data_IF_974666791630
#
_entry.id   IF_974666791630
#
_cell.length_a   1.000
_cell.length_b   1.000
_cell.length_c   1.000
_cell.angle_alpha   90.00
_cell.angle_beta   90.00
_cell.angle_gamma   90.00
#
_symmetry.space_group_name_H-M   'P 1'
#
loop_
_entity.id
_entity.type
_entity.pdbx_description
1 polymer ?
#
# COMPACT_ATOMS: atom_id res chain seq x y z
N UNK A 1 -37.06 45.87 32.97
CA UNK A 1 -37.10 44.57 32.85
C UNK A 1 -36.15 44.20 31.34
N UNK A 2 -35.19 43.97 31.42
CA UNK A 2 -34.39 43.34 29.89
C UNK A 2 -33.43 42.12 30.20
N UNK A 3 -34.12 40.85 30.25
CA UNK A 3 -33.46 39.76 30.20
C UNK A 3 -32.53 39.58 29.31
N UNK A 4 -30.47 39.53 29.65
CA UNK A 4 -29.93 39.14 28.88
C UNK A 4 -29.52 37.59 29.19
N UNK A 5 -30.24 36.95 28.14
CA UNK A 5 -29.70 35.34 28.02
C UNK A 5 -28.06 35.39 27.63
N UNK A 6 -27.21 35.17 28.29
CA UNK A 6 -25.68 35.13 28.10
C UNK A 6 -26.12 33.63 27.22
N UNK A 7 -25.72 33.32 26.28
CA UNK A 7 -25.59 32.25 25.43
C UNK A 7 -24.32 31.85 25.61
N UNK A 8 -23.97 31.05 26.55
CA UNK A 8 -22.93 29.97 27.15
C UNK A 8 -22.69 28.79 25.72
N UNK A 9 -22.31 28.96 24.81
CA UNK A 9 -21.64 27.93 23.76
C UNK A 9 -20.11 27.66 24.74
N UNK A 10 -20.87 26.26 24.31
CA UNK A 10 -19.34 25.12 24.98
C UNK A 10 -18.29 25.47 23.95
N UNK A 11 -16.63 25.65 24.58
CA UNK A 11 -15.70 25.87 23.73
C UNK A 11 -15.62 24.60 23.11
N UNK A 12 -15.63 24.05 22.10
CA UNK A 12 -15.08 22.79 20.98
C UNK A 12 -13.95 22.78 21.21
N UNK A 13 -13.05 21.68 21.81
CA UNK A 13 -12.43 20.80 21.73
C UNK A 13 -11.58 20.94 20.23
N UNK A 14 -10.82 21.73 19.34
CA UNK A 14 -10.73 21.37 18.44
C UNK A 14 -9.30 20.40 18.45
N UNK A 15 -9.63 19.10 18.47
CA UNK A 15 -8.34 18.06 17.97
C UNK A 15 -7.70 17.91 16.76
N UNK A 16 -6.32 18.80 17.43
CA UNK A 16 -5.39 19.23 15.73
C UNK A 16 -5.21 17.62 16.02
N UNK A 17 -5.43 16.98 14.72
CA UNK A 17 -5.00 15.63 14.03
C UNK A 17 -4.02 16.35 12.97
N UNK A 18 -2.30 16.15 13.76
CA UNK A 18 -1.01 16.48 13.49
C UNK A 18 -0.78 15.17 12.69
N UNK A 19 -0.91 15.13 11.29
CA UNK A 19 -0.47 14.08 10.83
C UNK A 19 0.72 14.50 10.94
N UNK A 20 1.10 13.04 11.03
CA UNK A 20 2.84 12.34 11.75
C UNK A 20 3.62 12.18 10.15
N UNK A 21 4.39 12.70 10.97
CA UNK A 21 5.62 12.72 9.16
C UNK A 21 6.47 12.06 9.62
N UNK A 22 7.47 11.47 8.92
CA UNK A 22 8.48 10.42 8.93
C UNK A 22 9.66 11.63 9.04
N UNK A 23 10.48 11.31 9.33
CA UNK A 23 11.79 12.24 10.03
C UNK A 23 13.11 12.17 8.72
N UNK A 24 12.95 12.95 7.38
CA UNK A 24 13.49 12.91 6.64
C UNK A 24 15.72 12.86 7.14
N UNK A 25 15.94 13.72 7.95
CA UNK A 25 16.84 13.33 8.30
C UNK A 25 17.81 12.16 8.74
N UNK A 26 16.51 11.30 9.48
CA UNK A 26 16.93 9.99 9.66
C UNK A 26 17.51 9.26 8.91
N UNK A 27 16.72 9.02 7.56
CA UNK A 27 16.86 8.64 6.50
C UNK A 27 18.13 7.81 5.99
N UNK A 28 19.47 8.71 6.39
CA UNK A 28 20.52 8.27 6.06
C UNK A 28 21.63 7.24 7.36
N UNK A 29 21.07 6.99 8.36
CA UNK A 29 21.35 6.12 9.68
C UNK A 29 20.50 4.71 9.18
N UNK A 30 19.15 4.90 8.81
CA UNK A 30 18.63 3.15 8.63
C UNK A 30 18.65 2.90 7.33
N UNK A 31 19.12 3.72 5.96
CA UNK A 31 19.00 3.09 4.39
C UNK A 31 19.21 1.58 3.98
N UNK A 32 20.82 1.32 5.09
CA UNK A 32 21.06 0.14 4.32
C UNK A 32 19.94 -1.34 4.77
N UNK A 33 19.76 -0.71 6.44
CA UNK A 33 18.77 -2.10 6.97
C UNK A 33 17.64 -1.71 6.18
N UNK A 34 16.84 -0.86 5.90
CA UNK A 34 15.64 -0.74 4.94
C UNK A 34 15.29 -1.33 4.05
N UNK A 35 16.71 -1.23 3.11
CA UNK A 35 17.08 -2.19 1.73
C UNK A 35 16.85 -3.38 2.11
N UNK A 36 17.37 -4.26 3.19
CA UNK A 36 17.57 -5.50 3.66
C UNK A 36 16.45 -5.94 3.87
N UNK A 37 15.41 -5.48 4.63
CA UNK A 37 14.21 -5.58 5.54
C UNK A 37 13.33 -5.59 4.23
N UNK A 38 13.24 -4.98 3.19
CA UNK A 38 12.58 -4.77 2.14
C UNK A 38 13.08 -5.99 1.02
N UNK A 39 13.90 -6.18 0.90
CA UNK A 39 13.71 -7.12 -0.02
C UNK A 39 13.10 -8.59 0.69
N UNK A 40 14.12 -8.63 1.81
CA UNK A 40 13.58 -10.13 2.74
C UNK A 40 11.81 -10.05 2.71
N UNK A 41 11.35 -8.88 3.25
CA UNK A 41 9.72 -8.74 2.80
C UNK A 41 8.92 -9.11 2.13
N UNK A 42 9.59 -8.56 0.78
CA UNK A 42 9.15 -9.61 -0.88
C UNK A 42 9.55 -10.44 -0.51
N UNK A 43 11.13 -11.08 -0.70
CA UNK A 43 11.07 -12.39 -0.75
C UNK A 43 10.04 -13.13 0.21
N UNK A 44 9.73 -12.84 1.19
CA UNK A 44 8.68 -13.84 2.05
C UNK A 44 7.33 -13.70 0.93
N UNK A 45 6.94 -12.36 0.86
CA UNK A 45 5.72 -12.50 0.33
C UNK A 45 5.54 -13.48 -1.00
N UNK A 46 6.47 -13.67 -2.04
CA UNK A 46 6.76 -14.46 -2.93
C UNK A 46 6.47 -16.29 -2.55
N UNK A 47 6.76 -16.37 -1.30
CA UNK A 47 6.56 -17.78 -1.00
C UNK A 47 4.84 -18.19 -0.80
N UNK A 48 4.67 -18.67 -2.20
CA UNK A 48 3.04 -19.06 -2.32
C UNK A 48 3.57 -20.72 -3.04
N UNK A 49 2.44 -21.65 -2.39
CA UNK A 49 2.53 -22.67 -1.98
C UNK A 49 2.17 -23.53 -3.14
N UNK A 50 1.51 -22.73 -4.17
CA UNK A 50 0.72 -23.51 -5.57
C UNK A 50 1.47 -23.10 -6.79
N UNK A 51 1.77 -22.06 -6.84
CA UNK A 51 1.77 -21.49 -8.33
C UNK A 51 2.53 -19.88 -7.90
N UNK A 52 3.46 -20.33 -8.91
CA UNK A 52 4.50 -18.53 -9.31
C UNK A 52 3.56 -17.47 -10.10
N UNK A 53 4.05 -16.10 -8.84
CA UNK A 53 3.14 -15.23 -9.61
C UNK A 53 3.72 -15.13 -11.25
N UNK A 54 2.73 -14.46 -11.44
CA UNK A 54 3.71 -13.56 -12.65
C UNK A 54 3.81 -12.17 -12.26
N UNK A 55 4.34 -11.73 -13.62
CA UNK A 55 5.66 -10.19 -13.41
C UNK A 55 4.83 -9.08 -12.71
N UNK A 56 3.01 -9.72 -13.41
CA UNK A 56 2.53 -7.95 -13.11
C UNK A 56 2.67 -7.60 -11.26
N UNK A 57 2.46 -9.22 -10.99
CA UNK A 57 1.96 -9.51 -9.32
C UNK A 57 3.32 -9.66 -8.89
N UNK A 58 4.46 -9.74 -9.32
CA UNK A 58 5.36 -8.93 -8.52
C UNK A 58 5.66 -7.85 -8.26
N UNK A 59 5.53 -7.22 -10.05
CA UNK A 59 5.47 -5.77 -9.84
C UNK A 59 4.66 -4.92 -8.68
N UNK A 60 3.30 -5.56 -8.81
CA UNK A 60 2.32 -4.71 -7.85
C UNK A 60 2.78 -4.85 -6.43
N UNK A 61 3.47 -6.07 -6.26
CA UNK A 61 3.90 -5.92 -4.70
C UNK A 61 5.19 -5.73 -4.46
N UNK A 62 6.13 -4.48 -4.99
CA UNK A 62 7.12 -4.39 -5.21
C UNK A 62 6.59 -2.67 -5.24
N UNK A 63 5.42 -2.29 -5.74
CA UNK A 63 4.84 -0.74 -5.56
C UNK A 63 4.24 -0.65 -4.33
N UNK A 64 3.96 -1.41 -3.32
CA UNK A 64 3.12 -1.20 -2.57
C UNK A 64 3.97 -1.86 -1.32
N UNK A 65 5.30 -1.97 -1.58
CA UNK A 65 6.16 -3.00 -0.51
C UNK A 65 6.83 -1.44 0.51
N UNK A 66 6.46 -0.13 0.12
CA UNK A 66 6.72 0.99 0.79
C UNK A 66 5.76 1.50 1.45
N UNK A 67 4.04 1.37 1.39
CA UNK A 67 2.99 1.67 1.58
C UNK A 67 2.24 0.98 3.20
N UNK A 68 3.14 1.79 4.23
CA UNK A 68 2.31 1.02 5.22
C UNK A 68 1.11 0.74 5.70
N UNK A 69 -0.25 1.00 5.07
CA UNK A 69 -1.82 0.90 5.08
C UNK A 69 -1.68 -0.08 3.97
N UNK A 70 -0.98 -0.81 3.22
CA UNK A 70 -1.02 -1.62 2.45
C UNK A 70 -0.74 -3.03 2.79
N UNK A 71 -1.36 -4.22 3.05
CA UNK A 71 -0.82 -5.74 2.96
C UNK A 71 0.58 -6.06 2.65
N UNK A 72 0.73 -5.32 1.32
CA UNK A 72 2.57 -5.65 1.31
C UNK A 72 3.74 -4.92 1.82
N UNK A 73 3.04 -3.84 2.66
CA UNK A 73 3.75 -2.99 3.37
C UNK A 73 3.31 -2.74 4.82
N UNK A 74 2.87 -4.03 5.27
CA UNK A 74 2.75 -4.12 6.38
C UNK A 74 3.71 -4.50 7.30
N UNK A 75 4.70 -4.91 7.00
CA UNK A 75 6.07 -5.22 7.10
C UNK A 75 6.92 -3.89 7.88
N UNK A 76 6.67 -2.63 7.62
CA UNK A 76 6.92 -1.48 7.99
C UNK A 76 6.25 -1.21 9.66
N UNK A 77 5.32 -1.64 9.86
CA UNK A 77 4.61 -1.66 11.02
C UNK A 77 5.20 -2.28 12.71
N UNK A 78 5.83 -3.58 11.82
CA UNK A 78 7.03 -3.95 12.66
C UNK A 78 8.52 -4.03 13.04
N UNK A 79 8.58 -2.59 12.15
CA UNK A 79 10.00 -2.43 12.60
C UNK A 79 9.75 -1.60 13.93
N UNK A 80 11.42 -1.06 14.63
CA UNK A 80 11.19 0.07 14.98
C UNK A 80 13.07 0.47 14.89
N UNK A 81 13.34 1.52 15.23
CA UNK A 81 14.23 2.12 15.40
C UNK A 81 15.09 2.15 16.33
N UNK A 82 15.78 1.11 17.09
CA UNK A 82 16.29 1.03 18.12
C UNK A 82 17.54 2.10 18.28
N UNK A 83 17.71 2.68 19.00
CA UNK A 83 18.81 4.22 19.31
C UNK A 83 19.86 3.42 20.17
N UNK A 84 21.24 3.27 20.04
CA UNK A 84 22.28 2.85 20.81
C UNK A 84 23.15 4.43 20.41
N UNK A 85 23.87 4.53 21.73
CA UNK A 85 24.92 5.97 21.99
C UNK A 85 25.40 6.40 20.37
N UNK A 86 26.02 5.06 19.53
CA UNK A 86 26.32 6.09 18.01
C UNK A 86 25.59 5.43 17.10
N UNK A 87 24.25 4.83 17.21
CA UNK A 87 23.71 3.71 15.91
C UNK A 87 22.40 4.33 15.93
N UNK A 88 22.12 3.78 15.19
CA UNK A 88 20.60 3.34 14.90
C UNK A 88 20.21 2.25 14.27
N UNK A 89 19.51 0.87 14.55
CA UNK A 89 19.07 -0.25 14.33
C UNK A 89 17.75 -0.57 13.87
N UNK A 90 17.62 -1.05 13.05
CA UNK A 90 16.23 -1.58 12.96
C UNK A 90 15.92 -2.87 13.28
N UNK A 91 15.06 -3.07 14.25
CA UNK A 91 14.50 -4.43 15.01
C UNK A 91 13.33 -4.58 14.57
N UNK A 92 13.02 -6.10 14.35
CA UNK A 92 11.78 -6.55 14.28
C UNK A 92 10.95 -7.02 15.19
N UNK A 93 9.87 -6.58 15.72
CA UNK A 93 9.01 -6.63 16.79
C UNK A 93 8.37 -7.95 16.84
N UNK A 94 8.05 -8.47 17.99
CA UNK A 94 7.31 -9.53 18.18
C UNK A 94 5.73 -9.40 17.38
N UNK A 95 5.55 -8.38 17.29
CA UNK A 95 4.12 -7.93 16.97
C UNK A 95 4.23 -6.53 16.38
N UNK A 96 2.81 -5.99 15.55
CA UNK A 96 2.99 -4.95 14.66
C UNK A 96 2.10 -3.95 15.85
N UNK A 97 2.28 -2.73 14.61
CA UNK A 97 1.72 -1.47 16.05
C UNK A 97 1.56 -0.53 14.87
N UNK A 98 0.86 0.63 15.46
CA UNK A 98 0.21 2.25 14.96
C UNK A 98 1.38 2.60 14.07
N UNK A 99 1.41 2.67 12.58
CA UNK A 99 2.52 3.33 12.36
C UNK A 99 2.71 4.84 12.62
N UNK A 100 3.94 4.97 13.17
CA UNK A 100 4.06 6.34 13.92
C UNK A 100 5.44 6.67 13.02
N UNK A 101 5.97 7.84 13.69
CA UNK A 101 6.93 8.57 13.15
C UNK A 101 8.09 7.79 12.54
N UNK A 102 8.33 6.44 13.21
CA UNK A 102 9.67 5.61 12.93
C UNK A 102 8.89 4.92 11.85
N UNK A 103 7.88 4.21 11.68
CA UNK A 103 7.37 3.57 10.87
C UNK A 103 7.32 4.18 9.73
N UNK A 104 6.79 5.50 9.39
CA UNK A 104 7.06 6.67 8.32
C UNK A 104 8.43 6.75 7.88
N UNK A 105 9.25 7.21 8.75
CA UNK A 105 11.07 7.19 8.19
C UNK A 105 11.33 6.08 7.87
N UNK A 106 10.80 4.73 8.53
CA UNK A 106 11.05 3.30 7.34
C UNK A 106 10.90 3.75 5.99
N UNK A 107 9.54 4.17 5.97
CA UNK A 107 9.04 3.93 4.11
C UNK A 107 8.99 4.87 3.83
N UNK A 108 9.55 6.21 4.12
CA UNK A 108 10.61 7.38 3.57
C UNK A 108 11.54 6.94 3.18
N UNK A 109 12.62 5.83 3.76
CA UNK A 109 13.82 5.49 3.35
C UNK A 109 13.30 4.46 2.59
N UNK A 110 12.28 3.75 2.25
CA UNK A 110 11.92 2.54 1.63
C UNK A 110 11.46 3.44 -0.20
N UNK A 111 10.73 4.12 -0.03
CA UNK A 111 10.58 4.61 -1.23
C UNK A 111 11.83 5.31 -2.14
N UNK A 112 12.77 6.11 -1.25
CA UNK A 112 13.76 6.61 -1.81
C UNK A 112 14.70 5.53 -2.01
N UNK A 113 14.25 4.36 -1.57
CA UNK A 113 15.45 3.07 -2.49
C UNK A 113 14.73 2.92 -3.61
N UNK A 114 13.21 2.46 -3.85
CA UNK A 114 12.70 2.54 -5.48
C UNK A 114 12.97 3.53 -6.01
N UNK A 115 12.74 4.32 -5.90
CA UNK A 115 13.18 5.96 -6.51
C UNK A 115 14.60 6.02 -7.05
N UNK A 116 15.53 4.88 -6.67
CA UNK A 116 16.89 4.53 -7.51
C UNK A 116 16.99 3.76 -8.50
N UNK A 117 15.59 3.27 -8.96
CA UNK A 117 15.37 2.42 -10.39
C UNK A 117 15.75 1.16 -10.30
N UNK A 118 16.09 0.65 -9.30
CA UNK A 118 16.51 -1.17 -9.73
C UNK A 118 15.38 -2.29 -8.83
N UNK A 119 14.00 -1.37 -8.89
CA UNK A 119 13.14 -2.38 -8.52
C UNK A 119 12.81 -3.23 -10.14
N UNK A 120 13.09 -3.46 -11.16
CA UNK A 120 13.20 -3.79 -12.40
C UNK A 120 14.27 -5.37 -12.23
N UNK A 121 15.39 -5.13 -11.81
CA UNK A 121 16.54 -6.35 -11.51
C UNK A 121 15.84 -7.02 -10.34
N UNK A 122 15.13 -6.39 -9.35
CA UNK A 122 14.43 -6.86 -8.19
C UNK A 122 13.56 -7.70 -8.80
N UNK A 123 12.13 -7.42 -9.48
CA UNK A 123 11.47 -8.24 -10.14
C UNK A 123 11.74 -9.40 -10.33
N UNK A 124 12.67 -9.36 -11.11
CA UNK A 124 13.27 -10.55 -12.29
C UNK A 124 13.70 -11.54 -11.32
N UNK A 125 14.43 -11.08 -10.17
CA UNK A 125 15.18 -11.74 -9.28
C UNK A 125 14.07 -12.67 -8.24
N UNK A 126 13.15 -11.66 -7.58
CA UNK A 126 12.12 -12.35 -7.09
C UNK A 126 11.28 -13.44 -8.01
N UNK A 127 10.84 -12.72 -9.08
CA UNK A 127 10.06 -14.11 -10.09
C UNK A 127 11.06 -15.23 -10.27
N UNK A 128 11.97 -15.47 -10.67
CA UNK A 128 13.02 -16.35 -10.74
C UNK A 128 12.99 -17.08 -10.02
N UNK A 129 13.18 -16.66 -8.57
CA UNK A 129 13.27 -17.33 -6.73
C UNK A 129 13.87 -18.34 -6.76
N UNK A 130 15.24 -18.25 -7.23
CA UNK A 130 16.58 -18.69 -7.40
C UNK A 130 17.65 -18.52 -5.98
N UNK A 131 17.25 -17.40 -5.66
CA UNK A 131 17.97 -16.92 -4.42
C UNK A 131 17.76 -16.83 -3.15
N UNK A 132 18.00 -17.45 -2.26
CA UNK A 132 17.52 -16.72 -0.43
C UNK A 132 17.51 -15.60 -0.47
N UNK A 133 17.07 -14.95 0.65
CA UNK A 133 16.58 -14.05 0.97
C UNK A 133 17.58 -13.05 1.27
N UNK A 134 18.45 -13.90 1.63
CA UNK A 134 20.28 -12.82 2.27
C UNK A 134 21.19 -12.95 1.28
N UNK A 135 20.70 -13.71 -0.05
CA UNK A 135 21.62 -13.71 -1.20
C UNK A 135 20.81 -12.75 -1.48
N UNK A 136 19.68 -12.38 -1.97
CA UNK A 136 19.16 -11.39 -3.01
C UNK A 136 19.42 -10.31 -2.45
N UNK A 137 18.79 -9.76 -0.94
CA UNK A 137 19.47 -8.34 0.10
C UNK A 137 21.08 -8.32 -0.41
N UNK A 138 21.85 -9.33 -0.06
CA UNK A 138 22.87 -8.74 -0.54
C UNK A 138 23.43 -7.86 -1.81
N UNK A 139 22.98 -8.81 -2.38
CA UNK A 139 23.25 -8.23 -4.36
C UNK A 139 21.89 -7.43 -4.47
N UNK A 140 20.92 -6.97 -4.05
CA UNK A 140 19.90 -5.85 -4.09
C UNK A 140 20.64 -4.51 -4.02
N UNK A 141 21.23 -4.68 -1.74
CA UNK A 141 21.05 -4.02 -1.29
C UNK A 141 22.55 -3.04 -1.58
N UNK A 142 23.56 -3.55 -2.50
CA UNK A 142 25.48 -3.22 -2.27
C UNK A 142 25.32 -3.35 -3.68
N UNK A 143 25.08 -3.90 -4.54
CA UNK A 143 25.29 -3.80 -6.19
C UNK A 143 23.87 -2.66 -6.78
N UNK A 144 22.56 -3.16 -6.54
CA UNK A 144 22.10 -2.73 -7.66
C UNK A 144 21.37 -1.33 -6.98
N UNK A 145 21.40 -1.38 -5.97
CA UNK A 145 21.05 0.17 -5.22
C UNK A 145 22.47 1.03 -4.55
N UNK A 146 22.07 2.13 -3.85
CA UNK A 146 23.02 2.68 -3.41
C UNK A 146 23.10 2.79 -1.83
N UNK A 147 22.38 2.08 -0.84
CA UNK A 147 21.75 1.69 0.02
C UNK A 147 23.18 0.84 0.90
N UNK A 148 23.71 0.38 0.86
CA UNK A 148 25.06 -0.42 1.45
C UNK A 148 26.12 -0.35 0.93
N UNK A 149 26.36 0.88 -0.08
CA UNK A 149 27.72 0.96 -0.22
C UNK A 149 28.63 1.86 0.43
N UNK A 150 28.01 2.45 1.59
CA UNK A 150 29.03 3.23 2.97
C UNK A 150 28.34 2.80 4.01
N UNK A 151 28.97 2.61 5.32
CA UNK A 151 28.48 2.49 6.36
C UNK A 151 27.99 3.40 6.87
N UNK A 152 26.49 3.67 7.62
CA UNK A 152 25.75 4.60 7.84
C UNK A 152 26.67 5.75 8.89
N UNK A 153 26.33 6.44 8.59
CA UNK A 153 27.17 7.59 9.39
C UNK A 153 26.56 7.58 11.24
N UNK A 154 27.84 8.13 12.31
CA UNK A 154 27.18 7.79 13.58
C UNK A 154 26.01 8.85 13.79
N UNK A 155 25.29 8.69 14.77
CA UNK A 155 24.18 8.87 15.10
C UNK A 155 25.06 10.97 15.75
N UNK A 156 23.46 11.79 15.95
CA UNK A 156 24.15 12.85 16.42
C UNK A 156 23.69 12.81 17.74
N UNK A 157 24.65 12.79 19.03
CA UNK A 157 24.47 12.91 20.30
C UNK A 157 23.50 13.91 20.28
N UNK A 158 23.08 15.05 19.75
CA UNK A 158 22.01 15.99 20.17
C UNK A 158 20.51 15.90 19.58
N UNK A 159 20.68 14.78 18.70
CA UNK A 159 19.30 14.06 17.84
C UNK A 159 18.86 13.32 18.99
N UNK A 160 17.40 14.43 19.40
CA UNK A 160 16.57 14.02 19.90
C UNK A 160 15.98 12.14 19.97
N UNK A 161 15.97 11.45 21.09
CA UNK A 161 15.42 9.95 20.80
C UNK A 161 14.22 9.65 20.22
N UNK A 162 13.88 8.62 19.01
CA UNK A 162 12.51 8.13 18.61
C UNK A 162 11.75 7.85 19.87
N UNK A 163 10.46 7.66 19.68
CA UNK A 163 9.16 7.00 20.82
C UNK A 163 9.88 5.87 20.73
N UNK A 164 8.99 5.56 22.06
CA UNK A 164 8.90 3.78 22.16
C UNK A 164 7.96 2.77 21.26
N UNK A 165 8.65 1.65 20.71
CA UNK A 165 7.57 1.43 19.97
C UNK A 165 6.08 0.89 21.01
N UNK A 166 5.37 0.75 20.61
CA UNK A 166 4.44 0.54 21.06
C UNK A 166 3.61 -0.50 20.13
N UNK A 167 3.26 -2.13 20.76
CA UNK A 167 1.84 -2.65 19.55
C UNK A 167 0.86 -2.52 19.80
N UNK A 168 -0.01 -3.27 18.91
CA UNK A 168 -1.31 -2.78 19.19
C UNK A 168 -1.97 -3.11 20.17
N UNK A 169 -2.57 -2.60 20.97
CA UNK A 169 -3.73 -3.44 21.85
C UNK A 169 -4.78 -4.75 21.47
N UNK A 170 -5.09 -5.37 22.15
CA UNK A 170 -6.15 -6.60 22.01
C UNK A 170 -7.42 -5.73 21.12
N UNK A 171 -8.14 -4.43 21.55
CA UNK A 171 -8.85 -3.86 21.56
C UNK A 171 -8.71 -3.13 20.16
N UNK A 172 -7.43 -2.94 19.47
CA UNK A 172 -7.41 -2.48 18.39
C UNK A 172 -6.99 -3.08 17.69
N UNK A 173 -6.73 -4.31 17.77
CA UNK A 173 -6.34 -5.51 17.16
C UNK A 173 -8.35 -6.30 16.33
N UNK A 174 -8.94 -6.00 17.54
CA UNK A 174 -10.06 -6.42 17.30
C UNK A 174 -10.92 -5.32 16.30
N UNK A 175 -10.38 -3.86 16.36
CA UNK A 175 -11.63 -3.19 15.61
C UNK A 175 -10.55 -2.91 14.43
N UNK A 176 -9.35 -3.47 13.95
CA UNK A 176 -8.53 -3.88 12.48
C UNK A 176 -9.40 -5.13 11.84
N UNK A 177 -9.52 -5.94 12.46
CA UNK A 177 -9.97 -6.93 12.04
C UNK A 177 -11.51 -6.89 11.98
N UNK A 178 -12.50 -6.00 12.99
CA UNK A 178 -13.53 -6.29 12.43
C UNK A 178 -14.40 -5.04 12.03
N UNK A 179 -13.35 -4.27 11.10
CA UNK A 179 -13.60 -3.03 9.86
C UNK A 179 -13.93 -3.95 8.93
N UNK A 180 -14.05 -5.40 8.75
CA UNK A 180 -14.93 -6.11 7.67
C UNK A 180 -16.65 -5.19 8.07
N UNK A 181 -16.92 -4.93 8.73
CA UNK A 181 -18.48 -4.55 9.07
C UNK A 181 -18.69 -3.06 9.57
N UNK A 182 -18.41 -1.93 9.26
CA UNK A 182 -18.24 -0.82 10.17
C UNK A 182 -20.29 -1.17 10.50
N UNK A 183 -20.17 -1.15 11.91
CA UNK A 183 -21.24 -1.14 12.60
C UNK A 183 -22.20 -0.34 12.70
N UNK A 184 -22.74 -0.02 11.64
CA UNK A 184 -23.85 1.01 11.45
C UNK A 184 -23.75 1.59 10.28
N UNK A 185 -22.90 1.13 8.91
CA UNK A 185 -22.83 1.58 7.81
C UNK A 185 -23.65 0.44 7.13
N UNK A 186 -24.61 0.23 6.22
CA UNK A 186 -25.33 -0.83 5.31
C UNK A 186 -23.79 -1.35 4.34
N UNK A 187 -23.74 -2.69 4.64
CA UNK A 187 -22.96 -3.66 3.67
C UNK A 187 -23.23 -2.76 2.10
N UNK A 188 -21.98 -3.45 1.52
CA UNK A 188 -22.10 -3.28 -0.34
C UNK A 188 -23.35 -3.32 -0.56
N UNK A 189 -24.30 -4.56 -0.74
CA UNK A 189 -25.24 -4.95 -0.76
C UNK A 189 -25.99 -4.46 -0.21
N UNK A 190 -26.60 -4.71 1.07
CA UNK A 190 -27.57 -3.49 1.34
C UNK A 190 -26.99 -2.03 0.83
N UNK A 191 -26.22 -1.36 0.72
CA UNK A 191 -26.11 -0.09 -0.01
C UNK A 191 -26.81 -0.01 -1.17
N UNK A 192 -26.59 -1.43 -2.05
CA UNK A 192 -27.06 -1.37 -2.97
C UNK A 192 -28.78 -1.26 -3.13
N UNK A 193 -29.29 -2.04 -2.30
CA UNK A 193 -30.78 -2.08 -2.13
C UNK A 193 -31.40 -0.99 -1.70
N UNK A 194 -30.95 -0.13 -0.46
CA UNK A 194 -31.10 1.39 -0.56
C UNK A 194 -31.26 2.29 -1.06
N UNK A 195 -30.15 1.81 -2.88
CA UNK A 195 -30.18 3.06 -3.78
C UNK A 195 -31.04 2.54 -4.92
N UNK A 196 -31.85 1.81 -4.48
CA UNK A 196 -32.88 0.89 -5.40
C UNK A 196 -32.21 0.49 -7.12
N UNK A 197 -30.78 0.24 -6.52
CA UNK A 197 -29.82 -0.38 -7.81
C UNK A 197 -29.56 -2.00 -7.77
N UNK A 198 -30.27 -2.63 -8.51
CA UNK A 198 -30.39 -4.15 -8.17
C UNK A 198 -28.99 -4.74 -8.35
N UNK A 199 -29.51 -5.90 -7.56
CA UNK A 199 -28.25 -6.91 -7.49
C UNK A 199 -27.22 -6.75 -9.27
N UNK A 200 -26.00 -6.95 -9.07
CA UNK A 200 -24.99 -7.25 -10.00
C UNK A 200 -25.12 -9.02 -10.17
N UNK A 201 -26.00 -9.51 -11.33
CA UNK A 201 -25.08 -10.82 -10.88
C UNK A 201 -24.11 -11.27 -10.88
N UNK A 202 -23.52 -12.14 -10.03
CA UNK A 202 -22.12 -12.30 -9.91
C UNK A 202 -21.61 -12.92 -10.70
N UNK A 203 -20.14 -12.35 -11.65
CA UNK A 203 -19.44 -12.41 -12.72
C UNK A 203 -18.57 -13.85 -12.01
N UNK A 204 -19.22 -14.77 -12.63
CA UNK A 204 -18.49 -16.52 -12.30
C UNK A 204 -17.70 -16.39 -12.76
N UNK A 205 -16.17 -16.03 -12.92
CA UNK A 205 -14.84 -16.00 -13.35
C UNK A 205 -14.87 -17.64 -13.73
N UNK A 206 -15.36 -18.42 -14.27
CA UNK A 206 -14.74 -19.25 -15.45
C UNK A 206 -14.61 -19.03 -16.63
N UNK A 207 -13.62 -19.32 -16.78
CA UNK A 207 -13.27 -19.05 -18.62
C UNK A 207 -14.09 -19.46 -19.58
N UNK A 208 -14.55 -18.77 -20.42
CA UNK A 208 -14.11 -18.86 -22.29
C UNK A 208 -14.76 -17.91 -22.97
N UNK A 209 -14.04 -17.96 -24.16
CA UNK A 209 -14.50 -17.12 -25.03
C UNK A 209 -15.66 -16.57 -25.58
N UNK A 210 -16.47 -15.87 -25.16
CA UNK A 210 -17.73 -15.46 -25.62
C UNK A 210 -18.46 -14.34 -25.70
N UNK A 211 -17.57 -13.18 -26.46
CA UNK A 211 -17.77 -11.58 -26.34
C UNK A 211 -19.43 -11.92 -27.20
N UNK A 212 -20.35 -11.12 -26.32
CA UNK A 212 -21.88 -11.32 -26.27
C UNK A 212 -22.24 -11.30 -27.72
N UNK A 213 -22.99 -11.88 -28.37
CA UNK A 213 -23.71 -12.16 -29.46
C UNK A 213 -24.64 -11.07 -29.50
N UNK A 214 -25.19 -10.44 -28.40
CA UNK A 214 -26.18 -9.67 -28.46
C UNK A 214 -25.95 -8.04 -28.43
N UNK A 215 -24.81 -7.95 -27.83
CA UNK A 215 -23.55 -6.37 -28.20
C UNK A 215 -22.97 -6.72 -29.50
N UNK A 216 -22.77 -7.47 -30.25
CA UNK A 216 -22.70 -7.90 -32.08
C UNK A 216 -23.87 -7.43 -33.04
N UNK A 217 -24.70 -8.55 -32.55
CA UNK A 217 -25.83 -8.06 -33.21
C UNK A 217 -26.30 -6.65 -33.16
N UNK A 218 -26.42 -6.28 -32.12
CA UNK A 218 -26.44 -4.58 -31.70
C UNK A 218 -25.65 -3.99 -32.75
N UNK A 219 -24.34 -3.90 -32.84
CA UNK A 219 -23.31 -3.63 -33.77
C UNK A 219 -24.28 -3.51 -34.97
N UNK A 220 -24.07 -4.78 -35.46
CA UNK A 220 -24.23 -5.16 -36.80
C UNK A 220 -25.68 -4.50 -37.37
N UNK A 221 -26.81 -4.28 -36.48
CA UNK A 221 -28.28 -3.48 -36.69
C UNK A 221 -27.46 -2.16 -36.72
N UNK A 222 -27.01 -1.74 -36.15
CA UNK A 222 -26.46 -0.21 -36.00
C UNK A 222 -25.47 0.04 -36.96
N UNK A 223 -24.68 -0.24 -37.95
CA UNK A 223 -24.01 -0.26 -39.44
C UNK A 223 -25.11 -0.97 -40.05
N UNK A 224 -25.87 -1.40 -40.35
CA UNK A 224 -27.03 -1.46 -41.52
C UNK A 224 -27.86 -0.15 -41.41
N UNK A 225 -28.30 0.43 -40.12
CA UNK A 225 -29.00 1.69 -40.27
C UNK A 225 -28.16 2.63 -40.80
N UNK A 226 -26.96 2.76 -40.48
CA UNK A 226 -26.25 3.84 -40.83
C UNK A 226 -25.52 3.83 -42.25
N UNK A 227 -25.63 2.77 -43.02
CA UNK A 227 -25.34 2.27 -44.36
C UNK A 227 -26.65 2.63 -45.24
N UNK A 228 -27.99 2.31 -44.86
CA UNK A 228 -29.40 2.85 -44.94
C UNK A 228 -29.72 4.05 -45.40
N UNK A 229 -29.24 5.43 -44.28
CA UNK A 229 -29.27 6.29 -43.94
C UNK A 229 -28.51 7.45 -45.04
N UNK A 230 -26.89 6.92 -45.66
CA UNK A 230 -26.24 7.16 -46.46
C UNK A 230 -26.69 6.92 -47.63
N UNK A 231 -27.28 6.08 -47.81
CA UNK A 231 -27.90 5.69 -49.65
C UNK A 231 -29.67 6.36 -49.50
N UNK A 232 -29.99 6.42 -48.51
CA UNK A 232 -31.27 7.45 -48.77
C UNK A 232 -30.57 8.90 -48.92
N UNK A 233 -29.80 9.31 -48.47
CA UNK A 233 -29.06 10.68 -48.66
C UNK A 233 -28.62 10.71 -50.08
N UNK A 234 -27.87 9.94 -50.47
CA UNK A 234 -27.45 9.79 -52.10
C UNK A 234 -28.42 9.97 -53.05
N UNK A 235 -29.95 9.65 -53.00
CA UNK A 235 -30.72 9.24 -54.08
C UNK A 235 -31.75 10.35 -53.93
N UNK A 236 -31.09 11.79 -52.82
CA UNK A 236 -31.89 12.81 -52.37
C UNK A 236 -31.47 14.08 -53.02
N UNK A 237 -30.54 14.22 -53.97
CA UNK A 237 -29.83 15.42 -54.48
C UNK A 237 -29.74 14.85 -55.78
#
# INVERSE_FOLDING_TARGET
>A
MALVLALMFPHGVVGSLVEEVGVPSDVKYIRCQTCEHLVTALHEQMKAPDKRPDESAVQSKIEKACKHGEAEGAWLRSLDMVENEETIRLEKQPQDGPCGKECLTIALACQRLLEEGWENELGEALWEGSMSAQELSAIACKKWSSACRRAPPKVDASRPKGPQFRPYSDTEREALEGDTGRAGLLSWAELRQSLGLSPEEEAHSDDELGADLATQQARLKLEQRLHQSEVFLSTHL
#
